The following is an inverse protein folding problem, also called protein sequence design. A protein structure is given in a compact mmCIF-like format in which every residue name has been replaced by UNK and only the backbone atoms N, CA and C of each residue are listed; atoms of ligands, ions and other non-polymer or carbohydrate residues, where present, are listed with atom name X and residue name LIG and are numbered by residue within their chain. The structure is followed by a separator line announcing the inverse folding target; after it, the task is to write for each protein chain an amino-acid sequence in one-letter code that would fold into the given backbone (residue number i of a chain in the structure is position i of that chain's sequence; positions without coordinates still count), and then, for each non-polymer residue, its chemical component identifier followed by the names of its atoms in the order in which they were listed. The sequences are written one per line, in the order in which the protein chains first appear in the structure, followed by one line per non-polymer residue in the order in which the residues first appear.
data_IF_191652632153
#
_entry.id   IF_191652632153
#
_cell.length_a   1.000
_cell.length_b   1.000
_cell.length_c   1.000
_cell.angle_alpha   90.00
_cell.angle_beta   90.00
_cell.angle_gamma   90.00
#
_symmetry.space_group_name_H-M   'P 1'
#
loop_
_entity.id
_entity.type
_entity.pdbx_description
1 polymer ?
#
# COMPACT_ATOMS: atom_id res chain seq x y z
N UNK A 1 -4.66 11.89 25.28
CA UNK A 1 -3.15 12.31 25.03
C UNK A 1 -2.43 12.29 26.24
N UNK A 2 -3.06 11.67 27.56
CA UNK A 2 -1.60 11.36 28.32
C UNK A 2 -0.74 10.36 28.39
N UNK A 3 -1.07 9.61 27.33
CA UNK A 3 -0.06 8.18 27.32
C UNK A 3 0.62 7.99 25.68
N UNK A 4 0.18 9.23 24.96
CA UNK A 4 0.14 9.14 23.80
C UNK A 4 1.79 9.49 23.53
N UNK A 5 3.18 8.98 22.86
CA UNK A 5 4.20 8.72 22.79
C UNK A 5 4.50 10.23 22.11
N UNK A 6 5.30 11.01 21.90
CA UNK A 6 5.58 12.31 21.21
C UNK A 6 6.24 11.62 19.34
N UNK A 7 6.35 12.48 18.94
CA UNK A 7 6.88 12.36 17.41
C UNK A 7 8.47 11.65 17.77
N UNK A 8 8.97 12.57 18.26
CA UNK A 8 10.15 11.87 18.69
C UNK A 8 10.34 10.76 19.59
N UNK A 9 9.50 10.55 20.57
CA UNK A 9 9.80 8.99 21.15
C UNK A 9 8.96 8.34 19.89
N UNK A 10 8.41 8.22 19.25
CA UNK A 10 8.01 7.11 18.44
C UNK A 10 9.16 6.80 17.80
N UNK A 11 9.80 7.86 16.92
CA UNK A 11 10.70 8.23 16.14
C UNK A 11 11.71 6.87 16.72
N UNK A 12 12.31 7.41 18.12
CA UNK A 12 13.25 6.22 18.73
C UNK A 12 12.69 5.28 19.09
N UNK A 13 11.36 4.88 19.24
CA UNK A 13 10.72 3.43 19.60
C UNK A 13 11.36 2.91 18.39
N UNK A 14 11.00 3.05 16.73
CA UNK A 14 11.11 2.66 16.05
C UNK A 14 12.53 2.57 15.55
N UNK A 15 13.18 3.14 15.98
CA UNK A 15 14.92 3.09 15.69
C UNK A 15 15.27 2.06 16.69
N UNK A 16 15.23 1.64 17.71
CA UNK A 16 15.12 0.82 18.86
C UNK A 16 14.38 -0.67 18.17
N UNK A 17 13.52 -0.83 17.63
CA UNK A 17 12.86 -1.70 16.92
C UNK A 17 13.88 -2.56 15.73
N UNK A 18 14.41 -1.39 14.78
CA UNK A 18 14.97 -1.81 13.85
C UNK A 18 16.36 -2.04 14.42
N UNK A 19 17.15 -1.74 15.65
CA UNK A 19 18.13 -2.17 15.88
C UNK A 19 18.23 -3.30 16.47
N UNK A 20 17.27 -3.65 17.20
CA UNK A 20 16.52 -4.82 17.43
C UNK A 20 16.30 -6.26 16.74
N UNK A 21 15.82 -6.03 15.26
CA UNK A 21 15.35 -6.93 14.31
C UNK A 21 16.64 -7.35 14.07
N UNK A 22 17.92 -6.79 14.18
CA UNK A 22 19.08 -7.41 13.46
C UNK A 22 19.94 -8.37 14.47
N UNK A 23 19.40 -8.28 15.51
CA UNK A 23 19.50 -9.32 16.93
C UNK A 23 18.94 -10.58 16.72
N UNK A 24 17.89 -10.63 16.33
CA UNK A 24 16.65 -11.18 16.51
C UNK A 24 16.85 -12.58 14.88
N UNK A 25 16.84 -13.92 15.15
CA UNK A 25 17.05 -14.72 14.42
C UNK A 25 15.82 -15.44 13.56
N UNK A 26 14.69 -15.20 13.70
CA UNK A 26 13.56 -15.68 13.38
C UNK A 26 12.69 -14.69 13.48
N UNK A 27 12.35 -13.39 14.13
CA UNK A 27 11.89 -12.60 13.90
C UNK A 27 12.00 -11.35 12.76
N UNK A 28 11.25 -11.06 11.84
CA UNK A 28 11.63 -9.51 10.94
C UNK A 28 9.73 -8.50 11.80
N UNK A 29 10.21 -7.49 11.37
CA UNK A 29 9.18 -6.43 11.40
C UNK A 29 9.25 -6.05 10.20
N UNK A 30 8.13 -6.65 9.22
CA UNK A 30 7.45 -6.33 8.13
C UNK A 30 7.51 -5.08 7.64
N UNK A 31 6.89 -4.07 8.19
CA UNK A 31 7.21 -2.26 8.40
C UNK A 31 8.58 -1.93 7.97
N UNK A 32 9.90 -2.32 8.04
CA UNK A 32 11.09 -1.91 7.83
C UNK A 32 11.04 -2.48 6.39
N UNK A 33 11.17 -3.48 6.34
CA UNK A 33 10.96 -4.30 4.80
C UNK A 33 10.53 -3.66 3.62
N UNK A 34 8.81 -3.29 3.87
CA UNK A 34 7.85 -2.23 3.02
C UNK A 34 8.34 -1.14 3.00
N UNK A 35 9.17 -0.50 3.81
CA UNK A 35 9.76 0.81 3.48
C UNK A 35 10.82 0.85 2.72
N UNK A 36 11.64 -0.12 2.85
CA UNK A 36 12.96 -0.48 2.07
C UNK A 36 12.28 -0.94 0.20
N UNK A 37 10.76 -1.62 0.76
CA UNK A 37 10.95 -1.77 -0.73
C UNK A 37 10.13 -0.72 -1.80
N UNK A 38 9.20 0.33 -1.15
CA UNK A 38 9.01 1.55 -1.54
C UNK A 38 10.05 2.30 -1.67
N UNK A 39 10.77 2.73 -1.41
CA UNK A 39 11.99 3.43 -1.20
C UNK A 39 12.79 2.40 -2.72
N UNK A 40 12.73 1.02 -2.92
CA UNK A 40 13.54 0.92 -4.24
C UNK A 40 12.38 0.97 -5.60
N UNK A 41 10.71 1.84 -5.17
CA UNK A 41 9.78 1.74 -5.76
C UNK A 41 8.99 0.20 -6.26
N UNK A 42 9.12 -0.68 -5.43
CA UNK A 42 8.70 -1.90 -5.40
C UNK A 42 7.70 -1.90 -4.01
N UNK A 43 6.15 -1.53 -4.83
CA UNK A 43 4.78 -1.61 -3.89
C UNK A 43 4.19 -2.82 -4.23
N UNK A 44 4.73 -4.31 -5.02
CA UNK A 44 3.86 -5.69 -5.16
C UNK A 44 3.30 -5.92 -3.79
N UNK A 45 4.55 -6.27 -2.40
CA UNK A 45 4.67 -7.08 -1.60
C UNK A 45 3.80 -5.70 -0.33
N UNK A 46 3.79 -4.92 -0.33
CA UNK A 46 3.73 -3.64 0.36
C UNK A 46 2.58 -3.74 1.28
N UNK A 47 2.24 -3.80 2.78
CA UNK A 47 1.31 -4.19 3.82
C UNK A 47 0.01 -2.81 2.68
N UNK A 48 -0.90 -3.27 2.96
CA UNK A 48 -2.16 -2.50 2.99
C UNK A 48 -1.63 -1.08 2.83
N UNK A 49 -1.52 -0.94 4.38
CA UNK A 49 -1.53 0.77 4.58
C UNK A 49 -0.57 1.68 3.49
N UNK A 50 0.16 1.12 3.08
CA UNK A 50 1.03 1.73 2.13
C UNK A 50 0.66 1.76 0.56
N UNK A 51 -0.50 1.40 0.22
CA UNK A 51 -1.04 1.02 -1.13
C UNK A 51 -2.42 2.69 -0.85
N UNK A 52 -2.58 2.87 -1.98
CA UNK A 52 -3.93 3.30 -2.71
C UNK A 52 -4.97 2.97 -2.52
N UNK A 53 -5.55 2.84 -0.49
CA UNK A 53 -6.68 2.27 -0.09
C UNK A 53 -8.00 3.47 0.04
N UNK A 54 -8.83 3.16 -1.16
CA UNK A 54 -10.04 3.01 -0.87
C UNK A 54 -10.65 3.55 0.39
N UNK A 55 -10.99 4.51 0.97
CA UNK A 55 -11.90 4.89 2.48
C UNK A 55 -13.55 4.01 1.97
N UNK A 56 -13.97 3.62 1.08
CA UNK A 56 -15.47 3.21 0.56
C UNK A 56 -15.45 1.85 -0.14
N UNK A 57 -14.26 1.40 -0.42
CA UNK A 57 -13.75 -0.08 -1.02
C UNK A 57 -12.45 -0.73 -1.48
N UNK A 58 -11.42 -0.71 -0.06
CA UNK A 58 -10.71 -1.39 -0.14
C UNK A 58 -10.41 -2.49 -1.24
N UNK A 59 -9.26 -2.59 -1.83
CA UNK A 59 -8.64 -4.58 -2.44
C UNK A 59 -8.69 -4.83 -1.39
N UNK A 60 -7.73 -4.34 0.18
CA UNK A 60 -7.55 -5.58 1.15
C UNK A 60 -8.54 -6.15 2.00
N UNK A 61 -9.73 -5.86 1.62
CA UNK A 61 -10.81 -6.69 2.18
C UNK A 61 -11.82 -6.93 1.87
N UNK A 62 -12.15 -8.36 1.43
CA UNK A 62 -13.39 -8.96 0.90
C UNK A 62 -14.32 -9.75 1.35
N UNK A 63 -14.23 -9.46 2.56
CA UNK A 63 -15.06 -10.64 3.46
C UNK A 63 -16.59 -10.16 3.32
N UNK A 64 -17.20 -11.56 3.25
CA UNK A 64 -18.75 -11.40 3.54
C UNK A 64 -19.27 -11.81 4.77
N UNK A 65 -20.52 -10.63 5.35
CA UNK A 65 -20.93 -11.22 6.68
C UNK A 65 -22.09 -12.66 6.24
N UNK A 66 -22.63 -12.88 7.51
CA UNK A 66 -23.95 -13.96 7.25
C UNK A 66 -25.10 -13.65 6.33
N UNK A 67 -25.02 -12.03 6.17
CA UNK A 67 -26.55 -11.77 5.39
C UNK A 67 -26.40 -11.95 3.70
N UNK A 68 -24.95 -11.87 3.57
CA UNK A 68 -24.14 -12.17 2.00
C UNK A 68 -24.01 -10.62 1.79
N UNK A 69 -23.77 -9.67 2.50
CA UNK A 69 -23.37 -8.70 2.65
C UNK A 69 -21.97 -8.00 2.11
N UNK A 70 -21.23 -7.60 1.70
CA UNK A 70 -19.82 -6.85 1.47
C UNK A 70 -18.87 -6.02 2.66
N UNK A 71 -18.03 -6.45 3.20
CA UNK A 71 -17.43 -6.22 4.53
C UNK A 71 -16.22 -4.92 3.98
N UNK A 72 -16.39 -3.44 4.55
CA UNK A 72 -15.23 -3.30 4.17
C UNK A 72 -14.36 -2.81 5.33
N UNK A 73 -12.80 -2.10 5.34
CA UNK A 73 -12.42 -2.04 6.38
C UNK A 73 -12.98 -1.40 7.76
N UNK A 74 -12.99 -2.07 8.51
CA UNK A 74 -13.20 -1.38 9.61
C UNK A 74 -12.50 -0.39 10.07
N UNK A 75 -11.40 0.08 9.76
CA UNK A 75 -10.46 0.90 10.47
C UNK A 75 -11.08 2.19 10.59
N UNK A 76 -11.73 2.20 9.26
CA UNK A 76 -12.02 4.06 8.44
C UNK A 76 -13.79 3.87 9.50
N UNK A 77 -14.18 3.05 9.90
CA UNK A 77 -15.52 3.17 10.69
C UNK A 77 -15.15 3.81 12.27
N UNK A 78 -14.60 4.59 12.62
CA UNK A 78 -14.60 5.15 14.01
C UNK A 78 -15.37 5.99 14.61
N UNK A 79 -16.80 5.93 13.80
CA UNK A 79 -17.97 6.61 14.77
C UNK A 79 -19.13 5.98 14.65
N UNK A 80 -18.45 4.23 14.65
CA UNK A 80 -19.68 2.97 14.50
C UNK A 80 -20.64 2.55 13.74
N UNK A 81 -20.69 3.66 12.22
CA UNK A 81 -21.25 3.57 10.90
C UNK A 81 -20.19 2.67 10.34
N UNK A 82 -20.53 1.69 9.84
CA UNK A 82 -20.31 0.81 8.76
C UNK A 82 -21.29 1.07 7.63
N UNK A 83 -20.42 1.24 6.86
CA UNK A 83 -20.51 1.76 5.02
C UNK A 83 -20.96 0.29 4.61
N UNK A 84 -21.65 0.54 3.87
CA UNK A 84 -21.88 -0.71 2.47
C UNK A 84 -20.16 -0.43 1.30
N UNK A 85 -19.71 -1.30 1.30
CA UNK A 85 -18.80 -1.46 0.01
C UNK A 85 -19.27 -0.94 -1.34
N UNK A 86 -18.46 0.18 -1.90
CA UNK A 86 -18.93 0.82 -2.35
C UNK A 86 -18.88 0.19 -4.04
N UNK A 87 -19.44 0.03 -5.18
CA UNK A 87 -19.29 -1.01 -6.50
C UNK A 87 -18.37 -0.69 -6.91
N UNK A 88 -17.32 0.24 -7.50
CA UNK A 88 -16.07 0.66 -7.98
C UNK A 88 -15.12 1.35 -6.92
N UNK A 89 -13.78 0.93 -7.05
CA UNK A 89 -12.81 1.61 -6.65
C UNK A 89 -12.40 3.17 -7.45
N UNK A 90 -11.61 3.75 -6.06
CA UNK A 90 -11.69 5.17 -6.36
C UNK A 90 -10.29 5.74 -6.06
N UNK A 91 -9.72 6.77 -6.70
CA UNK A 91 -8.64 7.55 -6.15
C UNK A 91 -8.44 8.82 -5.60
N UNK A 92 -10.05 9.56 -5.28
CA UNK A 92 -9.89 10.76 -5.13
C UNK A 92 -9.25 11.29 -3.88
N UNK A 93 -8.79 10.39 -3.41
CA UNK A 93 -8.39 11.04 -2.09
C UNK A 93 -6.86 10.99 -2.38
N UNK A 94 -5.97 10.17 -2.83
CA UNK A 94 -4.61 10.53 -3.25
C UNK A 94 -4.64 11.22 -4.55
N UNK A 95 -5.14 11.53 -5.54
CA UNK A 95 -5.57 13.05 -6.03
C UNK A 95 -5.39 14.71 -5.05
N UNK A 96 -6.35 14.59 -4.25
CA UNK A 96 -6.75 15.29 -3.12
C UNK A 96 -5.12 15.58 -2.58
N UNK A 97 -4.85 14.36 -2.09
CA UNK A 97 -3.72 14.46 -1.03
C UNK A 97 -2.27 15.15 -2.04
N UNK A 98 -1.86 14.53 -2.82
CA UNK A 98 -1.05 14.76 -3.76
C UNK A 98 -1.30 16.65 -4.37
N UNK A 99 -2.13 17.17 -4.56
CA UNK A 99 -2.34 18.86 -4.91
C UNK A 99 -2.82 19.71 -3.37
N UNK A 100 -3.02 18.62 -2.36
CA UNK A 100 -3.13 20.03 -1.06
C UNK A 100 -1.99 20.05 -0.38
N UNK A 101 -2.00 21.64 -0.11
CA UNK A 101 -0.38 22.35 0.89
C UNK A 101 -0.48 21.34 2.04
N UNK A 102 0.85 21.28 2.68
CA UNK A 102 0.80 20.47 3.70
C UNK A 102 0.44 20.87 5.36
N UNK A 103 0.19 22.03 4.62
CA UNK A 103 -0.24 23.13 6.26
C UNK A 103 -1.99 23.01 6.15
N UNK A 104 -2.50 22.41 5.53
CA UNK A 104 -3.87 21.72 5.04
C UNK A 104 -3.73 20.36 5.29
N UNK A 105 -3.42 19.67 6.33
CA UNK A 105 -2.87 18.07 6.32
C UNK A 105 -3.26 17.49 4.67
N UNK A 106 -2.61 17.98 3.56
CA UNK A 106 -1.72 17.19 2.65
C UNK A 106 -0.79 17.12 2.23
N UNK A 107 -0.52 16.33 0.99
CA UNK A 107 0.85 15.94 0.90
C UNK A 107 1.82 16.86 -0.94
N UNK A 108 0.91 17.31 -1.05
CA UNK A 108 2.16 18.40 -1.86
C UNK A 108 3.39 18.25 -1.92
N UNK A 109 4.15 18.53 -2.52
CA UNK A 109 5.78 18.60 -2.64
C UNK A 109 6.17 17.48 -1.51
N UNK A 110 5.60 15.97 -1.57
CA UNK A 110 6.38 15.76 -0.54
C UNK A 110 6.44 14.51 -1.24
N UNK A 111 8.29 14.29 -1.14
CA UNK A 111 9.11 13.58 -1.94
C UNK A 111 8.77 12.30 -1.50
N UNK A 112 8.71 11.74 -0.46
CA UNK A 112 8.08 10.33 -0.56
C UNK A 112 6.52 9.83 -0.34
N UNK A 113 5.64 10.69 -1.10
CA UNK A 113 4.52 10.77 -1.92
C UNK A 113 4.30 9.46 -2.13
N UNK A 114 5.09 8.61 -3.44
CA UNK A 114 4.66 7.37 -3.85
C UNK A 114 5.07 6.02 -2.48
N UNK A 115 5.67 6.50 -1.73
CA UNK A 115 5.80 5.35 -0.61
C UNK A 115 5.07 5.59 0.56
N UNK A 116 4.74 6.63 0.99
CA UNK A 116 3.69 6.33 1.99
C UNK A 116 2.09 6.97 1.55
N UNK A 117 2.05 7.59 0.30
CA UNK A 117 0.42 8.07 -0.24
C UNK A 117 -0.20 8.80 1.02
N UNK A 118 0.27 8.87 1.66
CA UNK A 118 -0.66 9.78 2.90
C UNK A 118 -0.93 8.70 3.98
N UNK A 119 -0.89 7.61 3.80
CA UNK A 119 -0.72 6.27 4.20
C UNK A 119 -2.67 5.48 4.82
N UNK A 120 -2.72 4.99 5.82
CA UNK A 120 -4.22 4.35 6.48
C UNK A 120 -4.79 5.64 6.22
N UNK A 121 -6.32 5.55 5.66
CA UNK A 121 -6.95 6.69 5.89
C UNK A 121 -7.52 6.51 7.80
N UNK A 122 -7.60 5.55 8.22
CA UNK A 122 -7.87 5.43 9.49
C UNK A 122 -7.35 6.24 10.61
N UNK A 123 -5.46 6.49 9.60
CA UNK A 123 -5.16 7.19 11.31
C UNK A 123 -5.25 8.62 10.54
N UNK A 124 -6.08 9.12 9.63
CA UNK A 124 -5.99 10.38 8.71
C UNK A 124 -6.26 11.12 10.18
N UNK A 125 -5.82 12.87 9.91
CA UNK A 125 -5.94 13.88 11.12
C UNK A 125 -6.98 14.34 10.91
N UNK A 126 -7.98 14.20 12.19
CA UNK A 126 -9.20 14.93 13.04
C UNK A 126 -10.02 13.56 12.37
N UNK A 127 -9.61 12.11 12.05
CA UNK A 127 -10.12 11.46 11.44
C UNK A 127 -11.24 11.54 10.23
N UNK A 128 -10.56 12.85 9.76
CA UNK A 128 -11.17 12.82 8.07
C UNK A 128 -9.94 12.19 7.09
N UNK A 129 -10.68 11.27 6.50
CA UNK A 129 -10.39 10.32 5.63
C UNK A 129 -9.31 11.12 4.85
N UNK A 130 -9.95 11.89 3.84
CA UNK A 130 -8.92 13.22 3.04
C UNK A 130 -7.63 13.45 3.09
N UNK A 131 -7.14 13.58 4.71
CA UNK A 131 -6.51 14.48 5.15
C UNK A 131 -5.19 13.12 5.41
N UNK A 132 -4.18 13.52 5.27
CA UNK A 132 -2.48 12.76 5.66
C UNK A 132 -3.13 11.78 6.91
N UNK A 133 -2.33 10.89 7.29
CA UNK A 133 -1.97 10.52 8.49
C UNK A 133 -1.53 11.45 9.47
N UNK A 134 -2.34 11.71 11.27
CA UNK A 134 -1.52 12.28 12.23
C UNK A 134 -0.01 11.80 12.29
N UNK A 135 0.69 10.39 11.60
CA UNK A 135 2.10 10.04 11.95
C UNK A 135 3.04 10.58 11.13
N UNK A 136 2.48 11.69 10.01
CA UNK A 136 3.01 12.10 8.55
C UNK A 136 4.40 11.96 9.72
N UNK A 137 5.24 12.80 10.53
CA UNK A 137 6.66 13.76 10.81
C UNK A 137 7.15 12.38 11.06
N UNK A 138 6.63 11.25 11.74
CA UNK A 138 7.20 9.66 12.08
C UNK A 138 7.61 9.01 10.67
N UNK A 139 6.58 9.18 9.95
CA UNK A 139 6.96 7.99 8.83
C UNK A 139 7.82 9.05 7.76
N UNK A 140 8.10 10.34 7.51
CA UNK A 140 9.01 11.07 7.22
C UNK A 140 10.13 10.77 7.43
N UNK A 141 10.76 10.85 9.36
CA UNK A 141 11.68 10.80 9.28
C UNK A 141 12.23 9.32 9.38
N UNK A 142 11.28 8.17 9.72
CA UNK A 142 11.83 6.47 9.07
C UNK A 142 12.42 7.10 7.91
N UNK A 143 11.86 6.99 6.82
CA UNK A 143 12.06 6.92 5.56
C UNK A 143 13.69 8.03 5.00
N UNK A 144 13.65 8.75 5.53
CA UNK A 144 14.71 9.70 5.95
C UNK A 144 15.82 8.86 6.42
N UNK A 145 15.52 8.38 7.35
CA UNK A 145 16.68 7.23 8.16
C UNK A 145 16.91 6.01 7.30
N UNK A 146 16.25 5.18 6.33
CA UNK A 146 16.11 4.22 6.12
C UNK A 146 16.80 4.23 4.47
N UNK A 147 16.41 5.59 3.91
CA UNK A 147 16.91 6.36 2.48
C UNK A 147 18.25 6.66 2.94
N UNK A 148 18.83 7.04 4.45
CA UNK A 148 20.59 7.31 4.75
C UNK A 148 21.34 6.25 4.48
N UNK A 149 20.62 5.30 5.42
CA UNK A 149 21.25 3.36 5.01
C UNK A 149 21.48 2.62 3.40
N UNK A 150 20.25 3.18 2.51
CA UNK A 150 20.42 2.88 1.49
C UNK A 150 21.06 3.24 0.79
N UNK A 151 21.33 4.92 0.96
CA UNK A 151 22.53 5.68 -0.05
C UNK A 151 23.41 5.40 0.61
N UNK A 152 24.34 5.06 1.63
CA UNK A 152 25.66 4.71 2.39
C UNK A 152 26.10 3.14 1.71
N UNK A 153 24.94 2.37 1.60
CA UNK A 153 24.88 1.19 0.67
C UNK A 153 25.24 1.15 -0.67
N UNK A 154 25.24 2.24 -1.32
CA UNK A 154 25.67 3.01 -2.85
C UNK A 154 24.21 2.71 -3.31
N UNK A 155 22.99 2.13 -2.61
CA UNK A 155 21.65 2.39 -3.25
C UNK A 155 21.08 3.53 -3.58
N UNK A 156 20.49 3.64 -4.84
CA UNK A 156 19.73 4.94 -5.13
C UNK A 156 18.01 4.69 -5.08
N UNK A 157 17.42 4.86 -3.86
CA UNK A 157 16.29 5.40 -3.16
C UNK A 157 15.56 5.96 -4.15
N UNK A 158 14.24 5.42 -4.54
CA UNK A 158 13.17 6.58 -5.18
C UNK A 158 12.95 7.88 -5.11
N UNK A 159 12.72 8.28 -3.49
CA UNK A 159 12.73 9.65 -3.44
C UNK A 159 13.67 10.39 -3.90
N UNK A 160 14.82 10.01 -4.00
CA UNK A 160 16.14 10.90 -4.95
C UNK A 160 16.37 10.08 -6.26
N UNK A 161 16.05 9.47 -6.71
CA UNK A 161 15.58 8.64 -7.98
C UNK A 161 15.61 10.08 -8.79
N UNK A 162 16.08 10.20 -10.03
CA UNK A 162 16.05 11.59 -11.52
C UNK A 162 14.43 11.16 -11.78
N UNK A 163 14.13 9.64 -12.28
CA UNK A 163 12.62 9.45 -13.06
C UNK A 163 11.38 9.61 -11.59
N UNK A 164 12.03 9.89 -10.81
CA UNK A 164 10.92 10.21 -9.76
C UNK A 164 9.25 11.19 -9.71
N UNK A 165 9.80 12.35 -10.36
CA UNK A 165 9.01 12.90 -11.10
C UNK A 165 7.98 12.29 -12.23
N UNK A 166 8.52 11.24 -13.34
CA UNK A 166 7.99 11.03 -14.20
C UNK A 166 7.35 9.89 -13.82
N UNK A 167 7.59 8.94 -12.91
CA UNK A 167 6.93 8.28 -12.10
C UNK A 167 5.46 8.21 -11.40
N UNK A 168 6.09 9.93 -10.55
CA UNK A 168 4.40 10.52 -10.08
C UNK A 168 3.52 11.03 -10.77
N UNK A 169 4.20 11.42 -12.02
CA UNK A 169 2.97 11.87 -13.32
C UNK A 169 2.64 10.82 -14.05
N UNK A 170 3.45 9.28 -14.02
CA UNK A 170 2.52 8.71 -14.40
C UNK A 170 1.27 7.56 -13.47
N UNK A 171 1.64 7.62 -12.56
CA UNK A 171 0.91 7.21 -11.64
C UNK A 171 -0.78 8.03 -10.72
N UNK A 172 -0.04 9.27 -11.23
CA UNK A 172 -1.21 10.27 -11.33
C UNK A 172 -1.94 10.00 -12.32
N UNK A 173 -1.95 10.29 -13.56
CA UNK A 173 -2.59 10.01 -14.63
C UNK A 173 -3.59 9.01 -14.52
N UNK A 174 -3.19 7.80 -14.22
CA UNK A 174 -3.67 6.42 -14.41
C UNK A 174 -4.88 6.74 -13.41
N UNK A 175 -4.44 6.76 -11.93
CA UNK A 175 -5.39 7.50 -10.93
C UNK A 175 -6.83 8.60 -11.48
N UNK A 176 -6.08 9.93 -12.55
CA UNK A 176 -7.37 10.58 -12.72
C UNK A 176 -8.17 10.01 -14.02
N UNK A 177 -8.14 8.73 -14.02
CA UNK A 177 -8.19 7.70 -14.98
C UNK A 177 -9.31 6.60 -14.75
N UNK A 178 -9.51 7.28 -13.10
CA UNK A 178 -10.27 5.77 -11.94
C UNK A 178 -9.18 4.17 -12.33
N UNK A 179 -7.76 4.30 -12.47
CA UNK A 179 -7.18 3.07 -13.13
C UNK A 179 -5.63 2.46 -11.89
N UNK A 180 -5.78 1.98 -10.59
CA UNK A 180 -4.88 1.25 -10.94
C UNK A 180 -3.49 1.17 -11.44
N UNK A 181 -2.58 2.13 -10.92
CA UNK A 181 -1.27 1.13 -11.50
C UNK A 181 -0.37 1.69 -9.88
N UNK A 182 0.93 0.46 -10.16
CA UNK A 182 1.93 0.48 -9.53
C UNK A 182 2.96 1.03 -9.33
N UNK A 183 3.74 1.60 -8.51
CA UNK A 183 5.30 2.25 -8.34
C UNK A 183 6.15 1.26 -9.38
N UNK A 184 5.79 0.41 -8.92
CA UNK A 184 6.58 -0.60 -9.96
C UNK A 184 6.69 -1.17 -11.22
N UNK A 185 4.71 -0.63 -11.92
CA UNK A 185 4.52 -0.93 -13.21
C UNK A 185 4.71 0.59 -13.63
N UNK A 186 5.09 1.65 -12.95
CA UNK A 186 5.46 2.75 -13.74
C UNK A 186 7.05 3.13 -13.98
N UNK A 187 7.42 2.73 -12.96
CA UNK A 187 9.76 2.24 -13.32
C UNK A 187 9.81 1.45 -14.09
N UNK A 188 8.65 0.77 -14.25
CA UNK A 188 9.09 -0.36 -15.43
C UNK A 188 8.82 0.20 -16.79
N UNK A 189 7.88 0.76 -16.97
CA UNK A 189 7.58 1.98 -18.02
C UNK A 189 8.58 2.81 -18.36
N UNK A 190 8.37 3.34 -17.25
CA UNK A 190 9.60 4.87 -17.95
C UNK A 190 11.09 4.44 -18.45
N UNK A 191 11.69 3.00 -17.43
CA UNK A 191 12.48 2.75 -18.24
C UNK A 191 12.51 1.53 -19.41
N UNK A 192 11.55 1.11 -19.79
CA UNK A 192 11.72 0.70 -20.72
C UNK A 192 11.12 2.10 -22.14
N UNK A 193 10.52 2.78 -21.58
CA UNK A 193 10.20 4.17 -22.66
C UNK A 193 11.72 4.72 -22.46
N UNK A 194 12.53 4.90 -21.87
CA UNK A 194 13.83 5.60 -22.07
C UNK A 194 14.84 4.74 -22.95
N UNK A 195 14.11 3.04 -22.89
CA UNK A 195 15.70 3.19 -24.24
C UNK A 195 14.47 2.86 -25.38
N UNK A 196 13.89 3.04 -25.31
CA UNK A 196 12.61 3.03 -27.07
C UNK A 196 13.38 4.34 -27.91
N UNK A 197 14.33 5.02 -27.33
CA UNK A 197 14.41 6.54 -27.71
C UNK A 197 15.89 6.37 -28.83
N UNK A 198 16.68 4.81 -28.75
CA UNK A 198 17.25 4.32 -29.97
C UNK A 198 16.59 3.08 -30.53
N UNK A 199 15.77 3.82 -31.50
CA UNK A 199 15.11 2.94 -32.68
C UNK A 199 16.21 1.98 -33.16
N UNK A 200 16.12 0.64 -33.42
CA UNK A 200 15.68 0.37 -34.59
C UNK A 200 14.59 -0.56 -35.24
N UNK A 201 13.68 0.13 -36.46
CA UNK A 201 12.88 -1.24 -37.07
C UNK A 201 12.01 -2.09 -36.82
N UNK A 202 10.43 -1.26 -36.70
CA UNK A 202 9.78 -2.63 -37.16
C UNK A 202 10.02 -3.86 -36.68
N UNK A 203 9.20 -4.31 -36.51
CA UNK A 203 8.42 -5.99 -36.83
C UNK A 203 7.30 -5.78 -36.15
N UNK A 204 6.04 -5.95 -37.22
CA UNK A 204 5.01 -6.48 -36.62
C UNK A 204 4.48 -7.94 -35.96
N UNK A 205 3.76 -8.22 -34.97
CA UNK A 205 3.00 -9.36 -34.84
C UNK A 205 1.96 -8.58 -33.79
N UNK A 206 0.52 -10.06 -33.78
CA UNK A 206 0.15 -10.78 -34.75
C UNK A 206 -0.74 -11.46 -33.54
N UNK A 207 -1.79 -10.92 -33.38
CA UNK A 207 -2.96 -11.21 -32.53
C UNK A 207 -2.87 -12.88 -32.16
N UNK A 208 -3.20 -13.41 -31.19
CA UNK A 208 -3.32 -14.41 -30.23
C UNK A 208 -3.74 -14.65 -29.31
N UNK A 209 -5.48 -14.71 -28.88
CA UNK A 209 -5.83 -15.55 -27.77
C UNK A 209 -5.73 -16.83 -27.80
N UNK A 210 -5.26 -17.57 -27.32
CA UNK A 210 -5.79 -19.00 -26.63
C UNK A 210 -5.22 -18.98 -25.01
N UNK A 211 -7.00 -18.47 -23.70
CA UNK A 211 -6.86 -19.22 -22.74
C UNK A 211 -7.45 -20.54 -22.78
N UNK A 212 -6.38 -21.24 -22.47
CA UNK A 212 -6.74 -23.30 -22.20
C UNK A 212 -7.70 -23.29 -20.76
N UNK A 213 -8.32 -23.94 -20.61
CA UNK A 213 -9.08 -24.19 -19.36
C UNK A 213 -8.04 -25.79 -18.94
N UNK A 214 -8.00 -25.22 -17.90
CA UNK A 214 -7.73 -26.85 -17.20
C UNK A 214 -8.29 -27.31 -15.79
N UNK A 215 -8.88 -28.05 -15.84
CA UNK A 215 -10.01 -28.57 -15.06
C UNK A 215 -9.09 -29.01 -13.86
N UNK A 216 -9.42 -28.96 -12.74
CA UNK A 216 -8.73 -29.32 -11.25
C UNK A 216 -10.24 -30.30 -10.81
N UNK A 217 -10.00 -31.91 -10.83
CA UNK A 217 -10.65 -32.67 -10.19
C UNK A 217 -10.66 -32.89 -8.80
N UNK A 218 -11.23 -32.08 -7.98
CA UNK A 218 -11.48 -32.28 -6.71
C UNK A 218 -12.33 -33.76 -5.86
N UNK A 219 -11.42 -34.71 -5.42
CA UNK A 219 -12.02 -36.08 -5.15
C UNK A 219 -12.44 -35.62 -3.54
N UNK A 220 -13.64 -35.38 -3.18
CA UNK A 220 -14.12 -35.31 -2.18
C UNK A 220 -13.73 -36.32 -1.36
N UNK A 221 -13.23 -37.10 -0.36
CA UNK A 221 -13.18 -37.63 0.69
C UNK A 221 -14.39 -37.68 1.43
N UNK A 222 -15.43 -38.47 2.16
CA UNK A 222 -16.48 -38.49 3.03
C UNK A 222 -16.19 -38.35 4.21
N UNK A 223 -15.82 -37.61 5.47
CA UNK A 223 -16.03 -38.06 6.45
C UNK A 223 -17.37 -37.49 7.59
N UNK A 224 -17.71 -39.62 8.03
CA UNK A 224 -18.71 -39.52 8.33
C UNK A 224 -18.60 -39.35 9.97
N UNK A 225 -19.30 -38.07 10.74
CA UNK A 225 -19.53 -37.87 11.79
C UNK A 225 -20.61 -39.39 12.81
N UNK A 226 -19.45 -39.47 13.59
CA UNK A 226 -20.07 -40.47 15.10
C UNK A 226 -20.85 -39.39 16.02
N UNK A 227 -21.98 -39.92 16.13
CA UNK A 227 -23.20 -38.67 17.34
C UNK A 227 -22.56 -39.90 18.30
N UNK A 228 -22.19 -38.86 19.56
CA UNK A 228 -21.94 -38.83 20.86
C UNK A 228 -23.64 -39.16 21.70
N UNK A 229 -24.05 -40.04 22.22
CA UNK A 229 -25.43 -39.16 23.07
C UNK A 229 -25.08 -38.55 24.39
N UNK A 230 -25.36 -38.14 24.97
CA UNK A 230 -25.38 -36.81 26.08
C UNK A 230 -26.15 -37.93 26.89
N UNK A 231 -25.92 -38.25 28.12
CA UNK A 231 -26.53 -38.84 29.36
C UNK A 231 -27.91 -37.48 29.62
N UNK A 232 -28.76 -37.97 30.39
CA UNK A 232 -29.47 -37.35 31.04
C UNK A 232 -29.43 -37.08 32.71
N UNK A 233 -29.67 -36.22 33.82
CA UNK A 233 -30.25 -36.29 34.92
C UNK A 233 -31.41 -35.09 34.96
#
# INVERSE_FOLDING_TARGET
QKYALTTAENVAAFKSFLALEQELTQLDFDLFTDMRQLLRGDDHAATCVWNACDPYTTRAVQGIEGNGQRTNCGRTNKDGIDFVKADEESFERYLALYHTPQVYNGCQDCRFFLMCKGQCPGTAVAHDWRNRTEHCDVWMALYAHLEAEMVAAGETPLSLHPSRVAVEQAVLAAWTQNQYLSVAAAMEQITRGGETAVSPATTTHGDHTDHGDSYHRDVHGDHLDHAHPYRTA
#
